data_IF_269907741467
#
_entry.id   IF_269907741467
#
_cell.length_a   1.000
_cell.length_b   1.000
_cell.length_c   1.000
_cell.angle_alpha   90.00
_cell.angle_beta   90.00
_cell.angle_gamma   90.00
#
_symmetry.space_group_name_H-M   'P 1'
#
loop_
_entity.id
_entity.type
_entity.pdbx_description
1 polymer ?
#
# COMPACT_ATOMS: atom_id res chain seq x y z
N UNK A 1 -22.52 0.10 -15.99
CA UNK A 1 -22.31 0.26 -14.70
C UNK A 1 -21.42 -0.94 -13.81
N UNK A 2 -20.60 -0.46 -13.00
CA UNK A 2 -20.04 -1.68 -12.02
C UNK A 2 -20.98 -1.99 -10.54
N UNK A 3 -21.86 -3.16 -10.65
CA UNK A 3 -22.65 -3.34 -9.25
C UNK A 3 -21.61 -3.51 -7.82
N UNK A 4 -21.99 -2.49 -7.08
CA UNK A 4 -21.69 -2.52 -5.92
C UNK A 4 -22.16 -2.91 -4.50
N UNK A 5 -21.15 -3.54 -4.02
CA UNK A 5 -21.54 -4.20 -2.71
C UNK A 5 -21.28 -3.18 -1.28
N UNK A 6 -22.23 -3.08 -0.48
CA UNK A 6 -22.32 -1.52 0.37
C UNK A 6 -21.29 -1.92 1.44
N UNK A 7 -21.91 -3.27 1.38
CA UNK A 7 -20.95 -4.45 3.11
C UNK A 7 -19.29 -4.60 2.47
N UNK A 8 -18.95 -4.20 1.35
CA UNK A 8 -17.19 -4.78 0.93
C UNK A 8 -16.92 -3.53 1.47
N UNK A 9 -15.71 -3.77 2.27
CA UNK A 9 -14.21 -2.78 2.37
C UNK A 9 -13.44 -2.91 1.80
N UNK A 10 -12.25 -2.55 0.95
CA UNK A 10 -10.93 -2.55 0.95
C UNK A 10 -10.04 -1.75 2.07
N UNK A 11 -9.60 -2.60 2.75
CA UNK A 11 -8.91 -1.83 3.20
C UNK A 11 -7.30 -1.74 3.00
N UNK A 12 -6.77 -0.73 2.67
CA UNK A 12 -5.27 -0.31 2.81
C UNK A 12 -4.53 0.06 4.19
N UNK A 13 -3.58 -1.48 4.05
CA UNK A 13 -3.31 -1.00 5.54
C UNK A 13 -1.48 -0.28 5.10
N UNK A 14 -1.40 1.23 6.11
CA UNK A 14 -0.23 1.10 6.32
C UNK A 14 1.24 0.56 6.78
N UNK A 15 1.98 1.10 6.66
CA UNK A 15 3.53 0.39 7.39
C UNK A 15 3.35 0.33 8.67
N UNK A 16 2.15 1.45 9.16
CA UNK A 16 2.44 1.09 10.94
C UNK A 16 1.82 -0.17 11.08
N UNK A 17 1.03 -0.87 10.63
CA UNK A 17 0.51 -2.05 10.33
C UNK A 17 1.48 -3.42 10.49
N UNK A 18 2.48 -3.04 10.00
CA UNK A 18 3.38 -4.26 9.99
C UNK A 18 4.89 -3.80 10.95
N UNK A 19 5.33 -2.87 10.36
CA UNK A 19 6.22 -1.73 11.50
C UNK A 19 6.18 -1.24 12.04
N UNK A 20 6.04 -0.66 13.37
CA UNK A 20 6.20 0.99 14.04
C UNK A 20 7.53 1.68 13.81
N UNK A 21 7.35 2.98 14.07
CA UNK A 21 8.53 3.59 14.39
C UNK A 21 9.76 3.28 15.53
N UNK A 22 10.91 3.17 15.09
CA UNK A 22 11.75 2.70 16.28
C UNK A 22 12.07 1.28 16.46
N UNK A 23 11.11 0.50 15.63
CA UNK A 23 11.53 -0.69 15.55
C UNK A 23 12.79 -1.40 14.63
N UNK A 24 13.11 -2.27 15.12
CA UNK A 24 14.27 -3.07 14.21
C UNK A 24 13.85 -3.76 12.68
N UNK A 25 12.65 -4.34 12.81
CA UNK A 25 11.92 -4.83 11.17
C UNK A 25 12.41 -6.34 11.73
N UNK A 26 12.68 -7.09 13.06
CA UNK A 26 12.42 -8.62 13.07
C UNK A 26 11.43 -9.40 12.69
N UNK A 27 11.33 -10.34 12.45
CA UNK A 27 10.34 -11.03 12.14
C UNK A 27 9.22 -10.81 13.29
N UNK A 28 9.65 -11.44 14.62
CA UNK A 28 8.74 -11.32 15.76
C UNK A 28 7.47 -10.13 15.99
N UNK A 29 8.81 -8.59 16.01
CA UNK A 29 8.35 -7.48 15.65
C UNK A 29 7.15 -7.40 14.64
N UNK A 30 7.22 -7.88 13.73
CA UNK A 30 6.50 -7.59 12.53
C UNK A 30 5.24 -8.61 12.53
N UNK A 31 5.64 -9.77 13.20
CA UNK A 31 4.59 -10.43 13.62
C UNK A 31 3.59 -10.61 14.90
N UNK A 32 3.91 -9.84 15.64
CA UNK A 32 3.27 -9.23 16.84
C UNK A 32 2.40 -7.94 16.61
N UNK A 33 3.19 -6.91 15.96
CA UNK A 33 2.46 -5.69 15.16
C UNK A 33 0.83 -6.45 14.40
N UNK A 34 1.07 -7.37 13.67
CA UNK A 34 -0.14 -8.04 12.54
C UNK A 34 -1.02 -8.73 13.33
N UNK A 35 -0.56 -9.08 14.62
CA UNK A 35 -1.40 -9.71 15.18
C UNK A 35 -2.62 -8.85 15.97
N UNK A 36 -2.16 -7.99 16.43
CA UNK A 36 -2.68 -6.57 16.88
C UNK A 36 -3.46 -6.06 15.79
N UNK A 37 -3.72 -5.85 14.61
CA UNK A 37 -3.89 -5.50 13.45
C UNK A 37 -5.40 -6.33 13.33
N UNK A 38 -4.79 -7.61 13.26
CA UNK A 38 -5.61 -8.58 12.79
C UNK A 38 -6.84 -9.07 13.98
N UNK A 39 -6.92 -8.73 15.06
CA UNK A 39 -7.77 -8.47 16.11
C UNK A 39 -8.72 -7.38 15.46
N UNK A 40 -8.39 -5.89 15.78
CA UNK A 40 -8.70 -5.23 14.88
C UNK A 40 -9.73 -5.59 13.61
N UNK A 41 -9.16 -6.24 12.76
CA UNK A 41 -9.86 -6.22 11.24
C UNK A 41 -10.71 -7.94 11.34
N UNK A 42 -10.86 -8.41 12.79
CA UNK A 42 -11.51 -9.42 12.95
C UNK A 42 -12.88 -8.58 13.68
N UNK A 43 -13.20 -7.88 14.55
CA UNK A 43 -14.21 -6.90 15.08
C UNK A 43 -14.79 -6.36 13.89
N UNK A 44 -14.11 -5.92 12.74
CA UNK A 44 -14.67 -5.51 11.94
C UNK A 44 -15.81 -6.58 10.89
N UNK A 45 -15.20 -7.85 10.31
CA UNK A 45 -15.72 -8.84 10.04
C UNK A 45 -16.80 -9.45 11.03
N UNK A 46 -16.78 -9.35 12.40
CA UNK A 46 -17.49 -9.70 13.46
C UNK A 46 -19.40 -8.60 13.12
N UNK A 47 -18.84 -7.41 12.97
CA UNK A 47 -19.51 -6.52 12.92
C UNK A 47 -20.58 -6.96 11.35
N UNK A 48 -20.02 -7.74 10.50
CA UNK A 48 -20.87 -8.20 9.29
C UNK A 48 -20.30 -7.65 7.89
N UNK A 49 -19.44 -7.07 8.18
CA UNK A 49 -18.33 -6.46 6.71
C UNK A 49 -18.08 -7.62 6.09
N UNK A 50 -18.02 -7.78 4.58
CA UNK A 50 -16.79 -8.32 4.14
C UNK A 50 -15.61 -7.60 3.62
N UNK A 51 -14.43 -7.55 3.50
CA UNK A 51 -13.32 -7.54 3.77
C UNK A 51 -12.17 -7.92 2.54
N UNK A 52 -11.67 -7.10 1.92
CA UNK A 52 -9.97 -6.94 1.09
C UNK A 52 -9.38 -6.27 1.54
N UNK A 53 -7.98 -6.96 1.89
CA UNK A 53 -7.18 -6.27 2.96
C UNK A 53 -5.74 -6.01 1.67
N UNK A 54 -5.41 -4.38 1.31
CA UNK A 54 -4.12 -4.62 0.45
C UNK A 54 -2.68 -3.92 1.85
N UNK A 55 -1.82 -3.99 1.49
CA UNK A 55 -1.13 -3.81 2.26
C UNK A 55 0.79 -2.65 1.41
N UNK A 56 1.52 -1.77 2.31
CA UNK A 56 2.40 -1.42 1.68
C UNK A 56 3.63 -2.66 1.79
N UNK A 57 4.69 -2.00 1.27
CA UNK A 57 5.85 -2.98 1.40
C UNK A 57 7.08 -2.42 1.70
N UNK A 58 7.19 -1.12 1.85
CA UNK A 58 8.24 -0.22 1.83
C UNK A 58 9.54 -0.85 2.60
N UNK A 59 9.45 -0.82 3.99
CA UNK A 59 10.25 -1.44 4.67
C UNK A 59 10.85 -2.99 4.28
N UNK A 60 9.89 -3.74 4.05
CA UNK A 60 10.65 -5.24 3.43
C UNK A 60 11.31 -5.53 2.36
N UNK A 61 10.59 -4.31 1.55
CA UNK A 61 11.18 -4.61 0.36
C UNK A 61 12.60 -4.32 -0.20
N UNK A 62 12.63 -3.08 0.91
CA UNK A 62 14.08 -2.38 1.08
C UNK A 62 15.09 -3.36 1.87
N UNK A 63 14.63 -4.04 2.61
CA UNK A 63 15.40 -5.22 3.25
C UNK A 63 15.39 -6.28 2.47
N UNK A 64 14.83 -6.56 1.62
CA UNK A 64 14.95 -7.73 0.91
C UNK A 64 15.84 -7.46 -0.15
N UNK A 65 15.54 -6.38 -0.62
CA UNK A 65 16.85 -5.86 -1.99
C UNK A 65 18.12 -6.10 -1.31
N UNK A 66 18.39 -5.72 0.16
CA UNK A 66 19.53 -5.94 0.92
C UNK A 66 20.27 -6.66 1.14
N UNK A 67 19.33 -7.77 1.32
CA UNK A 67 19.72 -9.25 1.16
C UNK A 67 19.84 -9.94 -0.04
N UNK A 68 19.61 -9.38 -1.25
CA UNK A 68 20.18 -9.89 -2.44
C UNK A 68 21.62 -9.68 -2.76
N UNK A 69 21.26 -7.90 -2.58
CA UNK A 69 22.69 -7.36 -2.49
C UNK A 69 23.72 -7.74 -1.79
N UNK A 70 23.89 -8.29 -0.46
CA UNK A 70 24.56 -8.88 0.34
C UNK A 70 24.85 -10.43 -0.26
N UNK A 71 23.99 -11.33 -0.61
CA UNK A 71 23.74 -12.75 -0.93
C UNK A 71 25.28 -12.37 -2.40
N UNK A 72 24.88 -11.15 -3.53
CA UNK A 72 25.37 -11.16 -4.47
C UNK A 72 27.31 -10.50 -3.97
N UNK A 73 27.23 -9.89 -3.43
CA UNK A 73 28.94 -9.45 -2.78
C UNK A 73 29.10 -10.11 -2.06
N UNK A 74 28.58 -11.31 -0.89
CA UNK A 74 29.32 -11.94 0.37
C UNK A 74 29.42 -13.25 -0.47
N UNK A 75 28.77 -13.95 -1.11
CA UNK A 75 28.73 -15.20 -1.86
C UNK A 75 28.62 -15.12 -2.99
N UNK A 76 27.96 -14.42 -3.83
CA UNK A 76 28.56 -14.30 -5.24
C UNK A 76 27.06 -15.58 -5.77
N UNK A 77 26.04 -14.80 -4.73
CA UNK A 77 24.81 -15.46 -5.24
C UNK A 77 24.03 -14.01 -6.03
N UNK A 78 23.22 -14.71 -7.34
CA UNK A 78 22.86 -13.79 -8.22
C UNK A 78 21.66 -13.00 -7.60
N UNK A 79 21.88 -11.90 -7.70
CA UNK A 79 20.65 -10.68 -7.15
C UNK A 79 18.95 -11.22 -8.09
N UNK A 80 18.31 -10.91 -7.45
CA UNK A 80 17.34 -10.91 -7.99
C UNK A 80 16.87 -9.29 -8.57
N UNK A 81 15.63 -8.99 -9.57
CA UNK A 81 15.17 -7.48 -9.97
C UNK A 81 14.16 -7.35 -8.85
N UNK A 82 14.04 -5.98 -8.98
CA UNK A 82 13.20 -5.35 -7.48
C UNK A 82 11.34 -6.01 -7.90
N UNK A 83 10.87 -5.89 -8.86
CA UNK A 83 10.01 -6.40 -9.17
C UNK A 83 9.71 -7.92 -8.39
N UNK A 84 10.84 -9.22 -8.52
CA UNK A 84 10.68 -10.18 -8.01
C UNK A 84 10.62 -10.26 -6.33
N UNK A 85 11.78 -9.12 -5.86
CA UNK A 85 11.77 -9.13 -4.43
C UNK A 85 10.05 -8.06 -4.11
N UNK A 86 9.70 -7.46 -5.07
CA UNK A 86 8.41 -7.06 -4.34
C UNK A 86 7.22 -8.31 -4.61
N UNK A 87 7.44 -9.62 -5.46
CA UNK A 87 6.70 -10.72 -5.30
C UNK A 87 7.26 -11.65 -4.05
N UNK A 88 8.18 -11.55 -3.38
CA UNK A 88 8.89 -12.07 -2.13
C UNK A 88 8.20 -11.58 -1.36
N UNK A 89 8.11 -10.30 -1.53
CA UNK A 89 7.20 -9.42 -0.04
C UNK A 89 5.91 -9.67 0.13
N UNK A 90 5.49 -9.59 -0.97
CA UNK A 90 3.58 -10.36 -1.02
C UNK A 90 3.76 -11.74 -0.45
N UNK A 91 4.67 -12.82 -0.61
CA UNK A 91 4.77 -14.02 -0.16
C UNK A 91 4.77 -13.85 1.55
N UNK A 92 5.55 -13.03 1.73
CA UNK A 92 6.14 -12.92 3.36
C UNK A 92 5.00 -11.98 4.08
N UNK A 93 4.55 -10.49 3.83
CA UNK A 93 4.06 -10.28 4.28
C UNK A 93 2.29 -10.85 4.44
N UNK A 94 1.79 -11.58 3.15
CA UNK A 94 0.67 -12.57 3.19
C UNK A 94 0.30 -13.31 3.85
N UNK A 95 1.74 -13.80 3.86
CA UNK A 95 2.07 -15.19 5.11
C UNK A 95 1.90 -14.59 6.25
N UNK A 96 2.22 -14.04 7.04
CA UNK A 96 1.87 -13.25 8.45
C UNK A 96 0.57 -12.63 8.74
N UNK A 97 0.21 -11.98 7.61
CA UNK A 97 -1.73 -11.34 7.83
C UNK A 97 -2.36 -13.06 7.69
N UNK A 98 -1.81 -13.30 6.79
CA UNK A 98 -3.22 -14.71 6.91
C UNK A 98 -3.04 -15.63 8.11
N UNK A 99 -1.67 -15.86 8.16
CA UNK A 99 -1.55 -16.72 9.56
C UNK A 99 -2.39 -16.23 10.83
N UNK A 100 -1.83 -14.69 10.60
CA UNK A 100 -2.54 -14.42 12.29
C UNK A 100 -4.13 -13.53 12.16
N UNK A 101 -4.96 -13.35 10.94
CA UNK A 101 -6.14 -13.58 11.14
C UNK A 101 -6.67 -14.50 10.83
N UNK A 102 -6.34 -15.89 10.75
CA UNK A 102 -6.55 -17.01 10.68
C UNK A 102 -6.72 -17.60 12.10
N UNK A 103 -5.74 -17.42 12.77
CA UNK A 103 -5.67 -17.69 14.25
C UNK A 103 -6.78 -17.08 15.12
N UNK A 104 -6.90 -15.57 14.98
CA UNK A 104 -7.91 -14.39 15.55
C UNK A 104 -8.88 -15.20 15.04
N UNK A 105 -9.52 -15.27 14.08
CA UNK A 105 -10.94 -15.95 13.14
C UNK A 105 -11.47 -17.36 14.06
N UNK A 106 -10.15 -18.10 14.03
CA UNK A 106 -10.82 -19.54 14.86
C UNK A 106 -10.76 -18.94 16.30
N UNK A 107 -10.11 -18.43 17.16
CA UNK A 107 -9.92 -18.35 18.53
C UNK A 107 -11.35 -17.33 19.22
N UNK A 108 -11.81 -16.96 17.86
CA UNK A 108 -13.64 -16.42 18.27
C UNK A 108 -14.68 -17.27 17.77
N UNK A 109 -14.39 -18.50 16.98
CA UNK A 109 -15.26 -19.38 16.68
C UNK A 109 -15.66 -18.76 15.34
N UNK A 110 -15.48 -18.49 14.77
CA UNK A 110 -15.64 -17.65 12.78
C UNK A 110 -14.65 -18.56 12.01
N UNK A 111 -15.89 -18.97 11.58
CA UNK A 111 -15.26 -19.89 10.00
C UNK A 111 -15.30 -19.09 8.68
N UNK A 112 -14.10 -18.65 8.43
CA UNK A 112 -13.51 -17.72 6.76
C UNK A 112 -12.37 -18.26 6.36
N UNK A 113 -12.55 -18.59 5.08
CA UNK A 113 -11.32 -18.44 4.66
C UNK A 113 -10.24 -17.11 4.01
N UNK A 114 -9.09 -17.18 4.62
CA UNK A 114 -8.23 -16.29 4.46
C UNK A 114 -7.20 -16.94 3.31
N UNK A 115 -7.20 -15.94 2.21
CA UNK A 115 -6.38 -16.61 0.84
C UNK A 115 -5.31 -15.08 1.00
N UNK A 116 -4.06 -15.09 0.78
CA UNK A 116 -2.98 -14.44 -0.12
C UNK A 116 -3.09 -14.60 -1.19
N UNK A 117 -3.26 -13.89 -2.39
CA UNK A 117 -2.99 -13.73 -3.80
C UNK A 117 -1.80 -12.83 -4.52
N UNK A 118 -0.90 -13.77 -4.68
CA UNK A 118 0.07 -13.07 -5.30
C UNK A 118 -0.62 -12.03 -6.91
N UNK A 119 -0.31 -10.71 -6.78
CA UNK A 119 -0.63 -9.89 -7.51
C UNK A 119 -0.04 -9.26 -8.61
N UNK A 120 -0.11 -9.26 -9.72
CA UNK A 120 0.37 -8.33 -10.74
C UNK A 120 -0.11 -7.10 -11.42
N UNK A 121 0.25 -6.08 -11.46
CA UNK A 121 -0.63 -4.39 -12.16
C UNK A 121 0.34 -4.22 -13.20
N UNK A 122 -0.44 -3.77 -14.22
CA UNK A 122 -0.45 -3.08 -15.25
C UNK A 122 -0.14 -2.03 -15.06
N UNK A 123 0.79 -1.20 -15.57
CA UNK A 123 1.63 0.14 -15.54
C UNK A 123 1.86 0.11 -16.84
N UNK A 124 1.65 1.61 -17.55
CA UNK A 124 2.09 2.49 -18.65
C UNK A 124 3.68 1.98 -19.10
N UNK A 125 4.11 1.22 -19.98
CA UNK A 125 5.29 1.56 -20.29
C UNK A 125 6.06 3.04 -20.76
N UNK A 126 5.19 3.58 -20.82
CA UNK A 126 5.45 4.90 -21.37
C UNK A 126 5.18 5.91 -20.07
N UNK A 127 4.69 5.28 -18.84
CA UNK A 127 4.74 6.09 -17.47
C UNK A 127 5.92 7.06 -17.11
N UNK A 128 6.10 8.80 -17.37
CA UNK A 128 6.73 9.54 -16.90
C UNK A 128 7.38 8.90 -15.62
N UNK A 129 7.47 8.53 -14.68
CA UNK A 129 8.16 7.80 -13.73
C UNK A 129 9.07 7.00 -14.15
N UNK A 130 9.18 6.26 -15.57
CA UNK A 130 10.33 5.71 -15.83
C UNK A 130 11.57 6.13 -15.97
N UNK A 131 11.31 7.81 -16.29
CA UNK A 131 12.59 8.65 -17.11
C UNK A 131 12.60 9.50 -15.73
N UNK A 132 12.03 9.99 -14.82
CA UNK A 132 12.07 10.38 -13.45
C UNK A 132 11.96 10.35 -12.42
N UNK A 133 12.57 9.00 -11.98
CA UNK A 133 12.00 8.06 -10.91
C UNK A 133 12.01 9.28 -9.60
N UNK A 134 10.87 9.01 -8.56
CA UNK A 134 10.82 9.62 -7.65
C UNK A 134 10.66 9.00 -6.17
N UNK A 135 10.29 7.83 -6.50
CA UNK A 135 10.26 6.89 -5.24
C UNK A 135 11.64 6.34 -4.64
N UNK A 136 11.30 6.73 -2.84
CA UNK A 136 12.67 6.12 -2.14
C UNK A 136 12.35 4.88 -1.89
N UNK A 137 13.30 4.27 -1.72
CA UNK A 137 13.72 2.92 -1.53
C UNK A 137 14.67 2.10 -0.58
N UNK A 138 14.91 1.18 -0.12
CA UNK A 138 15.77 0.99 0.76
C UNK A 138 16.28 2.12 1.70
N UNK A 139 17.61 1.88 2.20
CA UNK A 139 17.95 2.51 3.23
C UNK A 139 18.56 3.92 2.92
N UNK A 140 19.27 4.86 4.05
CA UNK A 140 19.99 5.86 3.14
C UNK A 140 20.89 5.38 3.43
N UNK A 141 21.90 6.05 2.42
CA UNK A 141 23.69 6.13 1.86
C UNK A 141 23.98 7.36 1.81
N UNK A 142 25.12 7.30 2.59
CA UNK A 142 26.04 8.30 2.34
C UNK A 142 26.45 8.71 0.97
N UNK A 143 27.04 9.78 0.65
CA UNK A 143 27.68 10.19 -0.80
C UNK A 143 29.01 8.97 -1.19
N UNK A 144 29.79 8.46 -0.77
CA UNK A 144 30.90 7.97 -1.09
C UNK A 144 30.29 6.50 -1.15
N UNK A 145 29.14 5.82 -0.55
CA UNK A 145 28.23 4.50 -0.67
C UNK A 145 27.71 4.79 -1.75
N UNK A 146 26.72 5.95 -2.10
CA UNK A 146 25.87 6.22 -3.82
C UNK A 146 27.08 5.94 -4.66
N UNK A 147 28.33 6.49 -4.48
CA UNK A 147 29.42 6.39 -5.71
C UNK A 147 30.26 5.25 -6.04
N UNK A 148 29.92 4.30 -4.41
CA UNK A 148 30.47 2.75 -4.85
C UNK A 148 29.24 2.03 -5.50
N UNK A 149 28.34 2.44 -4.88
CA UNK A 149 26.90 1.78 -6.09
C UNK A 149 27.02 1.93 -7.32
N UNK A 150 27.09 3.60 -7.42
CA UNK A 150 26.79 3.62 -8.82
C UNK A 150 27.75 3.14 -9.73
N UNK A 151 28.99 2.53 -9.19
CA UNK A 151 29.93 1.44 -10.12
C UNK A 151 29.62 0.27 -10.24
N UNK A 152 28.85 -0.27 -9.61
CA UNK A 152 28.19 -1.61 -9.19
C UNK A 152 27.12 -1.77 -10.15
N UNK A 153 25.76 -0.62 -9.69
CA UNK A 153 24.85 -0.53 -11.01
C UNK A 153 24.57 0.54 -11.23
N UNK A 154 25.25 0.98 -12.47
CA UNK A 154 24.94 2.07 -13.36
C UNK A 154 23.94 2.46 -13.23
N UNK A 155 22.79 1.70 -13.68
CA UNK A 155 21.47 2.45 -13.52
C UNK A 155 21.04 2.62 -12.46
N UNK A 156 21.45 2.59 -10.92
CA UNK A 156 20.56 3.14 -10.23
C UNK A 156 20.71 4.58 -10.04
N UNK A 157 19.69 5.39 -9.87
CA UNK A 157 19.11 6.73 -9.36
C UNK A 157 19.59 6.89 -8.14
N UNK A 158 19.94 7.76 -8.13
CA UNK A 158 19.79 8.29 -6.73
C UNK A 158 19.58 10.07 -6.32
N UNK A 159 18.80 10.28 -4.97
CA UNK A 159 18.55 11.50 -4.74
C UNK A 159 18.46 12.20 -3.35
N UNK A 160 19.16 13.57 -3.18
CA UNK A 160 19.34 13.69 -1.77
C UNK A 160 17.93 13.82 -1.01
N UNK A 161 17.73 13.28 0.23
CA UNK A 161 17.09 13.53 1.33
C UNK A 161 17.55 15.15 2.09
N UNK A 162 17.33 15.94 1.95
CA UNK A 162 17.90 17.05 2.75
C UNK A 162 17.18 17.56 3.58
N UNK A 163 16.31 16.83 4.06
CA UNK A 163 15.16 16.52 5.19
C UNK A 163 15.91 15.83 6.26
N UNK A 164 16.23 15.12 5.86
CA UNK A 164 16.56 13.79 7.05
C UNK A 164 18.32 13.75 6.84
N UNK A 165 18.68 14.30 6.11
CA UNK A 165 20.61 13.96 5.65
C UNK A 165 20.99 12.59 4.82
N UNK A 166 21.94 12.84 3.59
CA UNK A 166 22.02 11.43 3.20
C UNK A 166 20.88 11.51 1.75
N UNK A 167 22.07 9.98 0.92
CA UNK A 167 20.77 9.79 -0.24
C UNK A 167 19.93 8.74 0.02
N UNK A 168 18.88 8.88 -0.87
CA UNK A 168 17.94 7.26 -1.36
C UNK A 168 18.06 7.22 -2.59
N UNK A 169 18.23 5.67 -2.92
CA UNK A 169 18.08 4.81 -4.23
C UNK A 169 16.64 5.32 -4.81
N UNK A 170 16.34 6.11 -5.59
CA UNK A 170 14.65 6.23 -6.13
C UNK A 170 14.87 5.37 -7.17
N UNK A 171 13.18 4.95 -7.74
CA UNK A 171 12.51 3.86 -8.31
C UNK A 171 11.04 4.49 -8.96
N UNK A 172 10.75 4.25 -9.69
CA UNK A 172 9.51 4.32 -10.64
C UNK A 172 8.57 3.77 -10.05
N UNK A 173 7.18 4.68 -9.70
CA UNK A 173 6.35 4.51 -9.18
C UNK A 173 5.19 5.09 -10.00
N UNK A 174 5.02 4.28 -11.09
CA UNK A 174 4.29 4.44 -11.88
C UNK A 174 2.45 4.21 -12.07
N UNK A 175 1.52 4.83 -12.77
CA UNK A 175 0.20 4.87 -11.88
C UNK A 175 -0.33 3.44 -12.11
N UNK A 176 -0.53 2.66 -11.29
CA UNK A 176 -1.45 1.10 -11.56
C UNK A 176 -2.85 1.71 -12.39
N UNK A 177 -2.94 0.95 -13.46
CA UNK A 177 -4.10 0.72 -14.44
C UNK A 177 -4.81 -0.53 -14.30
N UNK A 178 -3.97 -1.25 -14.22
CA UNK A 178 -5.25 -2.96 -14.19
C UNK A 178 -4.26 -3.95 -13.40
N UNK A 179 -6.12 -4.19 -12.31
CA UNK A 179 -5.00 -5.72 -11.71
C UNK A 179 -5.17 -7.01 -12.22
N UNK A 180 -4.06 -7.87 -12.22
CA UNK A 180 -4.02 -8.83 -13.31
C UNK A 180 -4.65 -9.86 -12.49
N UNK A 181 -4.95 -10.36 -11.64
CA UNK A 181 -5.40 -11.27 -10.62
C UNK A 181 -6.82 -10.74 -10.36
N UNK A 182 -7.85 -9.40 -11.00
CA UNK A 182 -8.92 -8.75 -10.54
C UNK A 182 -9.51 -9.94 -10.40
N UNK A 183 -10.42 -10.58 -11.52
CA UNK A 183 -11.60 -11.59 -11.95
C UNK A 183 -11.38 -12.57 -10.60
N UNK A 184 -10.22 -13.24 -10.45
CA UNK A 184 -9.81 -14.35 -9.50
C UNK A 184 -10.05 -13.87 -8.31
N UNK A 185 -9.52 -12.58 -7.87
CA UNK A 185 -9.35 -11.85 -6.61
C UNK A 185 -11.31 -11.97 -6.41
N UNK A 186 -11.99 -11.54 -7.34
CA UNK A 186 -13.21 -11.35 -7.09
C UNK A 186 -13.91 -12.38 -6.79
N UNK A 187 -13.98 -13.41 -7.61
CA UNK A 187 -14.66 -14.41 -7.18
C UNK A 187 -14.54 -15.21 -5.91
N UNK A 188 -13.21 -15.16 -5.46
CA UNK A 188 -12.72 -15.45 -3.43
C UNK A 188 -13.70 -14.56 -3.26
N UNK A 189 -14.00 -13.34 -2.98
CA UNK A 189 -14.65 -12.93 -2.40
C UNK A 189 -16.32 -12.91 -2.40
N UNK A 190 -16.87 -13.24 -3.51
CA UNK A 190 -17.72 -13.71 -3.65
C UNK A 190 -18.42 -14.94 -3.16
N UNK A 191 -17.30 -15.96 -2.77
CA UNK A 191 -17.52 -16.83 -1.89
C UNK A 191 -17.24 -16.42 -0.65
N UNK A 192 -17.25 -15.32 -0.09
CA UNK A 192 -17.12 -15.18 1.20
C UNK A 192 -15.78 -15.04 2.18
N UNK A 193 -14.48 -15.39 1.11
CA UNK A 193 -13.11 -15.24 1.87
C UNK A 193 -13.09 -14.15 2.29
N UNK A 194 -12.04 -13.63 3.09
CA UNK A 194 -11.28 -12.42 3.17
C UNK A 194 -9.94 -12.98 2.12
N UNK A 195 -9.44 -11.80 1.35
CA UNK A 195 -8.77 -11.80 0.38
C UNK A 195 -7.19 -11.02 0.82
N UNK A 196 -6.78 -11.22 0.68
CA UNK A 196 -5.07 -10.37 0.89
C UNK A 196 -4.31 -10.31 -0.33
N UNK A 197 -4.32 -9.08 -1.35
CA UNK A 197 -3.79 -8.93 -2.37
C UNK A 197 -3.05 -7.79 -2.74
N UNK A 198 -2.78 -7.71 -3.78
CA UNK A 198 -1.95 -6.36 -4.59
C UNK A 198 -1.22 -5.89 -3.25
N UNK A 199 -0.17 -6.48 -2.45
CA UNK A 199 0.66 -6.22 -1.51
C UNK A 199 1.93 -5.70 -1.97
N UNK A 200 2.11 -4.48 -1.68
CA UNK A 200 3.22 -3.30 -2.02
C UNK A 200 2.81 -2.69 -3.23
N UNK A 201 1.28 -2.68 -3.46
CA UNK A 201 0.83 -2.24 -4.57
C UNK A 201 0.93 -3.04 -5.52
N UNK A 202 1.31 -4.35 -5.87
CA UNK A 202 0.87 -5.50 -6.83
C UNK A 202 2.55 -5.07 -7.21
N UNK A 203 3.35 -6.49 -8.35
CA UNK A 203 4.23 -6.48 -8.87
C UNK A 203 3.55 -5.81 -10.53
N UNK A 204 4.80 -5.06 -10.81
CA UNK A 204 4.32 -3.98 -11.75
C UNK A 204 4.87 -4.79 -12.65
N UNK A 205 3.89 -4.99 -13.90
CA UNK A 205 4.43 -4.87 -15.09
C UNK A 205 3.50 -4.12 -16.42
N UNK A 206 4.33 -4.20 -17.53
CA UNK A 206 3.74 -3.75 -18.62
C UNK A 206 3.64 -4.94 -19.61
N UNK A 207 2.59 -4.56 -20.85
CA UNK A 207 1.72 -5.42 -21.50
C UNK A 207 2.76 -4.80 -22.74
N UNK A 208 3.23 -6.10 -23.37
CA UNK A 208 4.39 -5.71 -24.98
C UNK A 208 4.12 -7.00 -25.55
N UNK A 209 3.28 -6.79 -27.23
CA UNK A 209 3.37 -8.34 -28.22
C UNK A 209 2.48 -9.21 -27.51
N UNK A 210 1.12 -8.85 -26.63
CA UNK A 210 0.20 -9.68 -26.24
C UNK A 210 0.75 -10.06 -25.07
N UNK A 211 2.44 -10.26 -23.89
CA UNK A 211 2.88 -10.57 -23.35
C UNK A 211 3.02 -9.79 -22.13
N UNK A 212 3.01 -10.04 -20.80
CA UNK A 212 2.76 -9.79 -19.38
C UNK A 212 4.48 -9.78 -19.49
N UNK A 213 5.12 -8.41 -18.74
CA UNK A 213 6.39 -8.70 -18.68
C UNK A 213 6.82 -7.92 -17.12
N UNK A 214 7.62 -8.41 -16.14
CA UNK A 214 8.15 -7.58 -15.34
C UNK A 214 8.88 -6.05 -15.32
N UNK A 215 8.78 -5.38 -14.56
CA UNK A 215 9.24 -4.13 -14.83
C UNK A 215 9.79 -3.89 -13.48
N UNK A 216 11.23 -3.30 -13.10
CA UNK A 216 11.51 -2.56 -11.74
C UNK A 216 11.10 -0.97 -11.73
N UNK A 217 9.96 -1.09 -10.82
CA UNK A 217 9.17 -0.35 -10.00
C UNK A 217 8.77 -0.21 -8.76
N UNK A 218 7.76 0.34 -7.86
CA UNK A 218 7.09 0.29 -7.23
C UNK A 218 6.26 0.99 -6.79
N UNK A 219 4.63 0.40 -7.19
CA UNK A 219 3.62 0.80 -7.68
C UNK A 219 2.92 1.57 -6.34
N UNK A 220 2.54 2.55 -6.14
CA UNK A 220 1.74 3.25 -4.73
C UNK A 220 0.93 2.22 -4.18
N UNK A 221 0.99 2.38 -3.01
CA UNK A 221 -0.22 0.73 -2.44
C UNK A 221 -1.43 1.60 -2.46
N UNK A 222 -1.78 2.74 -2.13
CA UNK A 222 -2.99 3.91 -1.85
C UNK A 222 -3.62 3.67 -3.14
N UNK A 223 -2.92 3.94 -3.97
CA UNK A 223 -3.39 3.86 -5.43
C UNK A 223 -4.20 2.72 -6.20
N UNK A 224 -3.11 1.63 -5.87
CA UNK A 224 -3.19 0.13 -6.16
C UNK A 224 -4.33 -0.27 -5.39
N UNK A 225 -4.68 -0.09 -4.31
CA UNK A 225 -5.68 -0.65 -3.37
C UNK A 225 -6.84 0.16 -3.66
N UNK A 226 -6.87 1.51 -4.18
CA UNK A 226 -8.06 1.92 -5.05
C UNK A 226 -8.47 1.41 -5.97
N UNK A 227 -7.35 1.08 -6.65
CA UNK A 227 -8.38 -0.10 -8.50
C UNK A 227 -8.42 -0.98 -8.06
N UNK A 228 -8.38 -1.79 -7.31
CA UNK A 228 -8.45 -2.94 -6.46
C UNK A 228 -10.13 -2.56 -6.42
N UNK A 229 -10.19 -1.97 -5.18
CA UNK A 229 -12.07 -1.61 -4.70
C UNK A 229 -12.69 -0.82 -5.25
N UNK A 230 -11.83 0.24 -6.68
CA UNK A 230 -12.98 0.26 -7.52
C UNK A 230 -13.45 -0.98 -8.41
N UNK A 231 -12.53 -1.81 -9.05
CA UNK A 231 -12.26 -2.88 -9.70
C UNK A 231 -13.81 -4.18 -9.01
N UNK A 232 -13.48 -3.84 -8.08
CA UNK A 232 -14.66 -4.96 -6.80
C UNK A 232 -15.75 -4.32 -6.75
N UNK A 233 -16.01 -3.42 -6.95
CA UNK A 233 -17.30 -2.39 -6.75
C UNK A 233 -17.44 -2.26 -5.18
N UNK A 234 -16.39 -2.48 -4.42
CA UNK A 234 -16.28 -2.01 -3.17
C UNK A 234 -17.43 -0.57 -2.61
N UNK A 235 -17.90 -0.96 -1.31
CA UNK A 235 -18.81 0.31 -1.24
C UNK A 235 -17.87 1.08 -0.35
N UNK A 236 -16.87 0.94 0.25
CA UNK A 236 -15.91 1.64 1.15
C UNK A 236 -14.70 1.13 0.79
N UNK A 237 -13.66 2.41 0.48
CA UNK A 237 -12.16 1.97 0.52
C UNK A 237 -12.10 2.73 2.19
N UNK A 238 -10.65 2.57 2.51
CA UNK A 238 -10.26 2.55 4.14
C UNK A 238 -9.08 2.96 3.81
N UNK A 239 -8.38 3.76 3.90
CA UNK A 239 -6.80 3.95 3.75
C UNK A 239 -6.49 4.28 5.50
N UNK A 240 -5.31 3.28 5.99
CA UNK A 240 -5.09 3.30 7.29
C UNK A 240 -3.44 4.17 7.19
N UNK A 241 -3.46 5.19 7.98
CA UNK A 241 -1.76 5.87 7.90
C UNK A 241 -2.02 5.64 9.65
N UNK A 242 -0.44 6.51 9.68
CA UNK A 242 -0.04 7.17 11.37
C UNK A 242 -0.42 8.44 11.99
N UNK A 243 -1.61 8.93 10.69
CA UNK A 243 -2.39 10.52 11.57
C UNK A 243 -3.85 9.86 11.69
N UNK A 244 -4.61 10.57 12.47
CA UNK A 244 -5.75 10.32 13.15
C UNK A 244 -6.66 10.97 12.14
N UNK A 245 -6.42 11.91 10.87
CA UNK A 245 -7.27 12.69 9.73
C UNK A 245 -6.16 13.23 9.03
N UNK A 246 -6.69 13.71 7.71
CA UNK A 246 -6.07 14.58 6.80
C UNK A 246 -6.11 16.02 7.59
N UNK A 247 -5.32 16.82 7.42
CA UNK A 247 -5.30 17.87 7.88
C UNK A 247 -4.34 19.18 6.68
N UNK A 248 -5.26 20.35 6.64
CA UNK A 248 -5.24 21.72 5.97
C UNK A 248 -4.07 21.83 6.75
N UNK A 249 -2.96 22.42 6.18
CA UNK A 249 -1.75 23.49 7.28
C UNK A 249 -1.23 22.11 8.14
N UNK A 250 -1.32 21.46 7.39
CA UNK A 250 -0.31 19.91 8.43
C UNK A 250 0.80 20.55 9.23
N UNK A 251 0.94 20.40 10.52
CA UNK A 251 2.25 20.52 11.34
C UNK A 251 2.26 22.27 11.52
N UNK A 252 1.39 23.07 10.79
CA UNK A 252 1.49 24.41 10.92
C UNK A 252 0.63 24.53 12.55
N UNK A 253 0.61 26.44 13.03
CA UNK A 253 -0.29 26.99 13.71
C UNK A 253 -1.58 26.60 13.35
N UNK A 254 -1.84 26.85 12.43
CA UNK A 254 -3.51 26.95 11.66
C UNK A 254 -3.85 25.77 10.75
N UNK A 255 -3.14 24.39 11.61
CA UNK A 255 -3.22 23.41 11.04
C UNK A 255 -4.70 23.04 11.47
N UNK A 256 -5.96 22.45 10.13
CA UNK A 256 -7.32 22.26 10.36
C UNK A 256 -7.39 20.91 9.75
N UNK A 257 -8.49 20.16 10.80
CA UNK A 257 -8.47 18.35 10.57
C UNK A 257 -9.70 18.43 9.86
N UNK A 258 -9.93 17.67 8.53
CA UNK A 258 -10.51 17.78 7.97
C UNK A 258 -11.68 16.21 8.33
N UNK A 259 -12.49 16.83 8.77
CA UNK A 259 -13.58 15.13 9.37
C UNK A 259 -14.14 14.87 8.25
N UNK A 260 -15.52 15.73 7.65
CA UNK A 260 -16.01 15.45 6.23
C UNK A 260 -15.83 16.41 5.44
N UNK A 261 -15.97 15.73 3.92
CA UNK A 261 -15.51 16.59 2.93
C UNK A 261 -16.22 16.11 1.66
N UNK A 262 -16.79 16.65 0.96
CA UNK A 262 -16.98 16.42 -0.75
C UNK A 262 -15.85 16.33 -1.27
N UNK A 263 -15.95 15.43 -2.22
CA UNK A 263 -14.91 14.66 -3.03
C UNK A 263 -14.62 16.54 -4.04
N UNK A 264 -15.68 17.02 -4.68
CA UNK A 264 -15.34 18.16 -5.25
C UNK A 264 -14.38 19.50 -4.55
N UNK A 265 -14.75 19.72 -3.32
CA UNK A 265 -13.68 20.46 -2.31
C UNK A 265 -12.32 19.77 -1.74
N UNK A 266 -12.52 18.47 -2.02
CA UNK A 266 -10.93 17.79 -1.44
C UNK A 266 -10.04 17.99 -2.64
N UNK A 267 -10.66 17.72 -3.60
CA UNK A 267 -9.89 18.12 -5.29
C UNK A 267 -9.27 19.30 -5.36
N UNK A 268 -9.92 20.66 -4.93
CA UNK A 268 -9.34 21.86 -4.63
C UNK A 268 -8.42 22.00 -3.91
N UNK A 269 -8.94 21.62 -2.62
CA UNK A 269 -7.55 21.41 -1.92
C UNK A 269 -6.27 21.07 -2.27
N UNK A 270 -6.29 19.97 -2.95
CA UNK A 270 -5.36 19.05 -3.36
C UNK A 270 -4.45 19.51 -4.95
N UNK A 271 -5.16 20.26 -5.97
CA UNK A 271 -5.01 20.89 -6.22
C UNK A 271 -4.15 22.51 -6.27
N UNK A 272 -4.70 22.97 -4.78
CA UNK A 272 -3.68 24.05 -4.02
C UNK A 272 -2.43 23.56 -3.54
N UNK A 273 -2.38 22.33 -3.57
CA UNK A 273 -1.08 21.54 -2.82
C UNK A 273 -0.64 21.22 -1.46
N UNK A 274 -2.41 21.32 -1.02
CA UNK A 274 -1.98 21.13 0.42
C UNK A 274 -1.28 19.95 0.88
N UNK A 275 -1.56 18.97 0.39
CA UNK A 275 -0.67 17.63 0.81
C UNK A 275 0.27 17.29 0.07
N UNK A 276 1.52 16.68 0.83
CA UNK A 276 2.73 16.44 0.24
C UNK A 276 2.85 15.10 -0.43
N UNK A 277 3.33 15.39 -1.32
CA UNK A 277 3.58 13.55 -2.61
C UNK A 277 4.40 12.60 -1.89
N UNK A 278 4.93 12.87 -0.75
CA UNK A 278 5.70 12.00 -0.33
C UNK A 278 4.88 10.86 0.75
N UNK A 279 3.48 11.33 1.06
CA UNK A 279 2.76 10.83 2.11
C UNK A 279 1.64 10.90 1.85
N UNK A 280 0.99 12.16 2.37
CA UNK A 280 -0.38 12.43 2.40
C UNK A 280 -0.83 12.81 0.86
N UNK A 281 -0.37 13.13 0.33
CA UNK A 281 -0.91 13.49 -1.20
C UNK A 281 -1.39 12.21 -2.24
N UNK A 282 -0.61 11.25 -2.20
CA UNK A 282 -0.95 9.70 -2.55
C UNK A 282 -2.29 9.20 -1.90
N UNK A 283 -2.58 9.56 -0.90
CA UNK A 283 -3.86 8.83 -0.53
C UNK A 283 -4.86 9.65 -0.59
N UNK A 284 -4.79 11.25 -0.52
CA UNK A 284 -6.21 11.54 -0.73
C UNK A 284 -6.14 11.39 -2.60
N UNK A 285 -5.46 11.24 -3.16
CA UNK A 285 -5.67 11.37 -4.69
C UNK A 285 -6.38 9.94 -4.98
N UNK A 286 -5.78 9.08 -4.05
CA UNK A 286 -6.81 7.65 -3.99
C UNK A 286 -7.99 7.50 -3.55
N UNK A 287 -8.31 8.24 -3.01
CA UNK A 287 -9.71 8.74 -2.39
C UNK A 287 -10.96 8.98 -3.19
N UNK A 288 -10.16 10.21 -3.73
CA UNK A 288 -10.73 11.37 -4.62
C UNK A 288 -10.93 9.93 -5.96
N UNK A 289 -9.82 9.05 -6.21
CA UNK A 289 -10.49 8.66 -7.31
C UNK A 289 -11.62 7.46 -7.15
N UNK A 290 -11.31 6.78 -6.10
CA UNK A 290 -12.36 6.05 -5.50
C UNK A 290 -13.88 6.40 -5.43
N UNK A 291 -13.64 7.77 -5.63
CA UNK A 291 -15.53 8.06 -4.86
C UNK A 291 -15.89 8.65 -6.52
N UNK A 292 -14.53 9.24 -7.38
CA UNK A 292 -15.28 10.21 -9.20
C UNK A 292 -15.57 8.40 -9.87
N UNK A 293 -15.02 7.50 -9.24
CA UNK A 293 -15.36 5.87 -9.64
C UNK A 293 -16.10 5.26 -9.11
N UNK A 294 -17.37 6.44 -8.44
CA UNK A 294 -18.69 6.27 -8.19
C UNK A 294 -18.74 5.10 -6.88
N UNK A 295 -17.78 5.24 -5.80
CA UNK A 295 -17.82 4.70 -4.95
C UNK A 295 -18.44 5.31 -3.74
N UNK A 296 -18.80 4.51 -2.99
CA UNK A 296 -19.79 5.55 -1.78
C UNK A 296 -19.25 6.58 -0.89
N UNK A 297 -18.03 5.68 0.00
CA UNK A 297 -17.42 6.50 0.95
C UNK A 297 -15.59 6.37 0.59
N UNK A 298 -14.86 6.94 1.05
CA UNK A 298 -13.75 6.59 1.66
C UNK A 298 -13.52 7.28 2.62
N UNK A 299 -12.10 6.70 3.55
CA UNK A 299 -11.91 7.13 4.81
C UNK A 299 -10.69 6.95 5.22
N UNK A 300 -9.47 7.62 5.04
CA UNK A 300 -8.46 8.41 5.67
C UNK A 300 -8.49 8.11 7.53
N UNK A 301 -7.74 7.37 8.15
CA UNK A 301 -7.67 7.16 9.50
C UNK A 301 -6.55 6.32 9.91
N UNK A 302 -6.24 6.33 11.37
CA UNK A 302 -5.25 5.34 12.11
C UNK A 302 -5.84 4.36 12.51
N UNK A 303 -4.85 3.34 12.31
CA UNK A 303 -5.35 2.12 12.11
C UNK A 303 -5.73 1.42 13.60
N UNK A 304 -5.36 2.24 14.87
CA UNK A 304 -5.91 1.88 15.84
C UNK A 304 -7.28 2.66 16.28
N UNK A 305 -7.50 3.43 15.47
CA UNK A 305 -9.30 4.23 15.53
C UNK A 305 -10.16 4.01 14.34
N UNK A 306 -9.35 2.48 13.68
CA UNK A 306 -10.24 1.85 12.43
C UNK A 306 -11.84 1.53 12.87
N UNK A 307 -12.27 1.10 13.85
CA UNK A 307 -13.72 0.69 14.56
C UNK A 307 -14.36 2.03 14.52
N UNK A 308 -13.45 3.21 15.17
CA UNK A 308 -14.58 4.29 15.70
C UNK A 308 -14.84 5.11 13.84
N UNK A 309 -13.97 4.96 13.20
CA UNK A 309 -13.66 5.69 11.76
C UNK A 309 -15.30 5.15 10.89
N UNK A 310 -14.98 3.71 11.06
CA UNK A 310 -15.40 3.23 10.53
C UNK A 310 -17.23 3.41 11.16
N UNK A 311 -17.68 3.82 12.27
CA UNK A 311 -18.61 4.42 13.14
C UNK A 311 -19.19 5.55 12.99
N UNK A 312 -18.10 6.64 11.71
CA UNK A 312 -18.11 7.79 11.63
C UNK A 312 -17.84 8.96 12.97
N UNK A 313 -16.83 8.52 13.93
CA UNK A 313 -16.13 8.93 15.27
C UNK A 313 -14.87 9.67 14.99
N UNK A 314 -14.87 8.59 13.69
CA UNK A 314 -13.06 9.65 13.92
C UNK A 314 -12.60 9.74 12.14
N UNK A 315 -11.17 9.83 12.05
CA UNK A 315 -11.18 9.84 10.54
C UNK A 315 -11.76 10.89 9.50
N UNK A 316 -10.84 11.19 8.50
CA UNK A 316 -11.74 11.84 7.36
C UNK A 316 -12.17 10.74 6.89
N UNK A 317 -13.83 11.40 6.31
CA UNK A 317 -14.63 11.07 5.66
C UNK A 317 -15.15 11.84 3.98
N UNK A 318 -14.44 11.01 3.29
CA UNK A 318 -15.13 11.88 1.72
C UNK A 318 -15.97 11.14 0.89
N UNK A 319 -17.03 11.94 0.68
CA UNK A 319 -17.94 11.73 -0.22
C UNK A 319 -18.43 12.01 -1.70
N UNK A 320 -19.12 11.85 -2.43
CA UNK A 320 -19.55 12.14 -3.69
C UNK A 320 -19.57 13.36 -3.69
#
# INVERSE_FOLDING_TARGET
>A
MIERNRNLMVIALGGNALLRRGQRGTFDEQYENVKQTCKILTDIIEAGYEIVITHGNGPQVGATILRHDAGEKLYNIPAFPMDVCGAETQGFIGYIIQQALTNELRSRGIEKNVVTIVTRVVVDKNDPDFTNPSKPVGPFYSLEEVEKLKKIHPEYIFKEDKARGGWRRVVPSPDPKYIVEGTAIKSLVKSGSVVIASGGGGIPVIEEDGKLKGVEAVIDKDLAGERLATFLGAGKFIILTDVDAVYVDYGKQTQKKISKIKVEELKKLYNEGYFPPGSMGPKVKAAIRFIEAGGGEAIIAELTQLMEAISGKSGTHIYP
#
